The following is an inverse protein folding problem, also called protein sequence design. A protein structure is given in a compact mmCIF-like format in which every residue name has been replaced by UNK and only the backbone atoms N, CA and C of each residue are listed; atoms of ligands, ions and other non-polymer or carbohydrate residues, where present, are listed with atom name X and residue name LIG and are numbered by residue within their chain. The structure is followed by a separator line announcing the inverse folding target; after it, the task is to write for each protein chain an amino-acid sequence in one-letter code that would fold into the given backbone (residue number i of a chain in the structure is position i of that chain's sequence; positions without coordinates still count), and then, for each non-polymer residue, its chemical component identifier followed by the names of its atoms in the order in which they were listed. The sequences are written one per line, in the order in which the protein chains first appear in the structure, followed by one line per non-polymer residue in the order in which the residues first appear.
data_IF_427248136939
#
_entry.id   IF_427248136939
#
_cell.length_a   1.000
_cell.length_b   1.000
_cell.length_c   1.000
_cell.angle_alpha   90.00
_cell.angle_beta   90.00
_cell.angle_gamma   90.00
#
_symmetry.space_group_name_H-M   'P 1'
#
loop_
_entity.id
_entity.type
_entity.pdbx_description
1 polymer ?
#
# COMPACT_ATOMS: atom_id res chain seq x y z
N UNK A 1 -40.43 -42.78 44.78
CA UNK A 1 -40.36 -41.72 44.23
C UNK A 1 -39.41 -41.67 43.17
N UNK A 2 -39.80 -41.52 42.07
CA UNK A 2 -38.74 -41.33 40.37
C UNK A 2 -38.61 -40.04 40.81
N UNK A 3 -37.55 -39.32 40.80
CA UNK A 3 -36.77 -38.35 40.74
C UNK A 3 -36.34 -38.12 39.06
N UNK A 4 -36.89 -37.29 38.04
CA UNK A 4 -37.13 -37.09 36.83
C UNK A 4 -35.70 -35.75 36.69
N UNK A 5 -34.86 -35.71 36.64
CA UNK A 5 -33.37 -34.74 36.05
C UNK A 5 -33.55 -34.78 34.68
N UNK A 6 -34.56 -33.42 34.42
CA UNK A 6 -34.49 -32.39 33.26
C UNK A 6 -33.20 -31.57 32.72
N UNK A 7 -32.53 -32.18 31.79
CA UNK A 7 -31.11 -31.65 31.40
C UNK A 7 -31.74 -30.40 30.37
N UNK A 8 -31.63 -29.09 31.04
CA UNK A 8 -31.30 -28.16 29.84
C UNK A 8 -30.76 -28.22 28.56
N UNK A 9 -30.42 -28.72 27.70
CA UNK A 9 -29.44 -28.45 26.84
C UNK A 9 -29.66 -26.55 26.28
N UNK A 10 -28.93 -25.86 26.93
CA UNK A 10 -28.32 -24.44 26.79
C UNK A 10 -27.57 -24.47 24.92
N UNK A 11 -27.83 -24.78 24.03
CA UNK A 11 -27.42 -24.58 22.65
C UNK A 11 -26.86 -23.31 22.63
N UNK A 12 -25.76 -22.39 23.14
CA UNK A 12 -24.92 -21.56 22.50
C UNK A 12 -24.97 -21.23 21.32
N UNK A 13 -26.07 -20.71 20.39
CA UNK A 13 -26.04 -20.38 19.02
C UNK A 13 -24.98 -18.70 19.35
N UNK A 14 -23.67 -18.85 18.42
CA UNK A 14 -22.79 -17.65 18.73
C UNK A 14 -22.79 -17.60 17.61
N UNK A 15 -23.70 -16.35 17.89
CA UNK A 15 -23.73 -15.36 16.75
C UNK A 15 -22.56 -14.81 15.89
N UNK A 16 -22.07 -15.38 15.13
CA UNK A 16 -21.05 -14.55 14.66
C UNK A 16 -21.78 -13.69 13.41
N UNK A 17 -21.82 -12.15 14.40
CA UNK A 17 -22.09 -11.18 13.89
C UNK A 17 -21.27 -10.43 12.98
N UNK A 18 -21.04 -11.20 11.47
CA UNK A 18 -20.69 -10.48 10.39
C UNK A 18 -21.09 -9.28 10.21
N UNK A 19 -20.37 -8.26 10.27
CA UNK A 19 -20.72 -6.78 10.53
C UNK A 19 -21.03 -6.06 9.04
N UNK A 20 -20.94 -6.94 8.22
CA UNK A 20 -21.32 -6.57 6.93
C UNK A 20 -22.56 -7.36 6.51
N UNK A 21 -23.27 -7.87 7.24
CA UNK A 21 -24.77 -8.37 7.03
C UNK A 21 -25.14 -6.94 7.27
N UNK A 22 -24.92 -5.94 7.49
CA UNK A 22 -25.87 -5.09 7.48
C UNK A 22 -25.20 -3.90 6.02
N UNK A 23 -24.88 -4.22 5.34
CA UNK A 23 -24.70 -3.94 3.89
C UNK A 23 -26.35 -3.85 3.86
N UNK A 24 -26.89 -2.35 3.79
CA UNK A 24 -28.32 -1.81 3.17
C UNK A 24 -28.56 -3.21 2.15
N UNK A 25 -29.75 -3.79 2.56
CA UNK A 25 -30.30 -5.23 1.60
C UNK A 25 -30.71 -4.65 0.50
N UNK A 26 -31.20 -3.29 0.00
CA UNK A 26 -31.64 -2.74 -1.18
C UNK A 26 -30.54 -2.33 -2.23
N UNK A 27 -29.50 -2.02 -1.10
CA UNK A 27 -28.15 -2.09 -2.39
C UNK A 27 -27.77 -3.07 -2.73
N UNK A 28 -27.42 -4.20 -2.35
CA UNK A 28 -27.23 -5.79 -2.07
C UNK A 28 -28.13 -6.31 -3.46
N UNK A 29 -29.47 -5.51 -3.38
CA UNK A 29 -30.27 -6.11 -4.55
C UNK A 29 -30.19 -5.17 -5.54
N UNK A 30 -29.86 -4.26 -5.84
CA UNK A 30 -29.22 -3.13 -6.79
C UNK A 30 -28.10 -3.27 -7.55
N UNK A 31 -27.27 -3.52 -6.61
CA UNK A 31 -25.51 -4.17 -7.43
C UNK A 31 -26.06 -5.92 -8.17
N UNK A 32 -26.80 -6.71 -7.71
CA UNK A 32 -26.98 -7.70 -8.22
C UNK A 32 -27.57 -7.45 -9.49
N UNK A 33 -28.52 -6.64 -9.62
CA UNK A 33 -29.31 -5.88 -11.07
C UNK A 33 -28.28 -5.37 -12.27
N UNK A 34 -26.94 -4.50 -11.41
CA UNK A 34 -25.88 -3.70 -12.36
C UNK A 34 -25.34 -5.56 -12.91
N UNK A 35 -25.15 -6.26 -12.07
CA UNK A 35 -24.38 -8.03 -12.29
C UNK A 35 -22.92 -7.68 -12.72
N UNK A 36 -22.24 -6.24 -12.11
CA UNK A 36 -20.82 -6.59 -12.39
C UNK A 36 -20.07 -5.10 -12.07
N UNK A 37 -18.91 -4.93 -12.26
CA UNK A 37 -18.28 -3.80 -11.54
C UNK A 37 -16.95 -4.02 -11.78
N UNK A 38 -16.43 -2.80 -12.40
CA UNK A 38 -15.15 -2.78 -12.77
C UNK A 38 -14.39 -1.95 -12.26
N UNK A 39 -12.94 -2.88 -11.90
CA UNK A 39 -12.30 -2.35 -10.71
C UNK A 39 -10.41 -2.41 -11.23
N UNK A 40 -10.08 -0.97 -11.48
CA UNK A 40 -8.75 -0.12 -11.97
C UNK A 40 -8.12 -0.57 -11.07
N UNK A 41 -6.91 -0.99 -11.02
CA UNK A 41 -5.78 -0.98 -9.65
C UNK A 41 -4.30 -1.38 -10.23
N UNK A 42 -3.43 -0.60 -9.39
CA UNK A 42 -2.05 -0.87 -9.54
C UNK A 42 -1.53 -2.39 -8.39
N UNK A 43 -2.95 -2.79 -8.09
CA UNK A 43 -2.22 -3.94 -6.81
C UNK A 43 -1.78 -5.49 -7.34
N UNK A 44 -0.96 -5.63 -7.21
CA UNK A 44 -0.26 -6.94 -7.75
C UNK A 44 -1.32 -8.18 -8.05
N UNK A 45 -1.24 -8.91 -9.03
CA UNK A 45 -2.62 -9.84 -9.52
C UNK A 45 -3.16 -10.78 -8.79
N UNK A 46 -2.09 -11.24 -7.46
CA UNK A 46 -2.23 -12.45 -7.22
C UNK A 46 -2.84 -11.64 -5.40
N UNK A 47 -2.86 -10.70 -5.51
CA UNK A 47 -3.27 -9.64 -4.62
C UNK A 47 -4.75 -9.40 -4.89
N UNK A 48 -4.71 -8.92 -5.53
CA UNK A 48 -6.17 -8.22 -6.82
C UNK A 48 -7.30 -9.66 -6.95
N UNK A 49 -6.80 -10.28 -7.65
CA UNK A 49 -7.63 -11.67 -7.45
C UNK A 49 -7.69 -12.48 -6.35
N UNK A 50 -7.61 -12.15 -5.10
CA UNK A 50 -7.72 -12.91 -4.10
C UNK A 50 -9.09 -12.46 -3.37
N UNK A 51 -8.62 -10.70 -3.17
CA UNK A 51 -10.07 -9.61 -2.95
C UNK A 51 -10.90 -10.23 -3.50
N UNK A 52 -10.99 -10.20 -5.28
CA UNK A 52 -12.24 -10.45 -6.21
C UNK A 52 -13.01 -11.48 -5.83
N UNK A 53 -11.96 -12.33 -5.99
CA UNK A 53 -12.68 -14.03 -5.59
C UNK A 53 -13.12 -14.25 -4.20
N UNK A 54 -12.92 -12.95 -2.91
CA UNK A 54 -13.21 -13.15 -1.45
C UNK A 54 -14.90 -12.23 -2.19
N UNK A 55 -14.30 -11.20 -2.89
CA UNK A 55 -15.71 -10.23 -2.93
C UNK A 55 -17.13 -11.65 -3.68
N UNK A 56 -16.56 -11.90 -4.81
CA UNK A 56 -17.50 -12.82 -5.53
C UNK A 56 -17.93 -14.39 -5.04
N UNK A 57 -17.73 -14.59 -3.94
CA UNK A 57 -17.96 -15.32 -3.16
C UNK A 57 -19.03 -14.97 -1.80
N UNK A 58 -19.02 -14.06 -1.64
CA UNK A 58 -20.43 -13.25 -1.23
C UNK A 58 -21.39 -12.79 -1.96
N UNK A 59 -20.79 -11.98 -3.12
CA UNK A 59 -21.72 -11.61 -4.07
C UNK A 59 -21.65 -12.29 -5.84
N UNK A 60 -22.03 -13.23 -5.36
CA UNK A 60 -22.08 -14.33 -6.44
C UNK A 60 -22.83 -14.36 -7.72
N UNK A 61 -23.53 -12.99 -8.00
CA UNK A 61 -24.55 -12.33 -8.97
C UNK A 61 -23.79 -11.07 -9.51
N UNK A 62 -22.57 -10.46 -8.62
CA UNK A 62 -21.48 -9.46 -8.93
C UNK A 62 -20.04 -10.16 -9.68
N UNK A 63 -20.04 -9.52 -10.95
CA UNK A 63 -18.71 -9.95 -11.85
C UNK A 63 -17.56 -8.76 -11.42
N UNK A 64 -16.71 -9.47 -10.84
CA UNK A 64 -15.64 -8.51 -11.05
C UNK A 64 -14.94 -8.58 -12.00
N UNK A 65 -14.37 -7.11 -12.81
CA UNK A 65 -13.68 -7.45 -14.01
C UNK A 65 -12.42 -6.32 -13.35
N UNK A 66 -11.72 -7.02 -13.35
CA UNK A 66 -10.52 -6.69 -12.40
C UNK A 66 -8.91 -6.49 -13.35
N UNK A 67 -9.44 -4.67 -13.95
CA UNK A 67 -7.88 -4.63 -14.49
C UNK A 67 -6.89 -4.17 -14.10
N UNK A 68 -5.56 -4.43 -14.04
CA UNK A 68 -4.21 -4.01 -13.49
C UNK A 68 -2.96 -3.96 -14.42
N UNK A 69 -2.47 -2.52 -14.00
CA UNK A 69 -1.16 -1.53 -14.38
C UNK A 69 -0.39 -1.63 -13.39
N UNK A 70 0.74 -1.04 -13.73
CA UNK A 70 1.09 0.17 -13.17
C UNK A 70 0.48 1.78 -12.78
N UNK A 71 1.01 2.60 -11.46
CA UNK A 71 0.64 3.41 -10.75
C UNK A 71 0.46 4.74 -11.69
N UNK A 72 1.64 5.23 -12.75
CA UNK A 72 1.96 6.17 -13.35
C UNK A 72 0.78 5.72 -15.00
N UNK A 73 0.78 4.52 -15.58
CA UNK A 73 -0.37 4.40 -16.79
C UNK A 73 -1.90 4.06 -16.15
N UNK A 74 -2.02 4.16 -15.13
CA UNK A 74 -3.08 4.10 -14.76
C UNK A 74 -3.84 4.88 -14.32
N UNK A 75 -3.21 6.07 -13.76
CA UNK A 75 -3.81 7.50 -13.70
C UNK A 75 -3.59 7.93 -15.21
N UNK A 76 -2.67 7.80 -15.95
CA UNK A 76 -2.52 8.39 -17.28
C UNK A 76 -4.37 7.87 -17.83
N UNK A 77 -4.09 6.36 -18.16
CA UNK A 77 -5.27 6.05 -18.53
C UNK A 77 -6.54 6.52 -18.21
N UNK A 78 -6.70 6.77 -16.84
CA UNK A 78 -7.97 7.64 -15.92
C UNK A 78 -8.33 8.93 -16.79
N UNK A 79 -6.90 9.48 -16.91
CA UNK A 79 -7.33 10.78 -16.88
C UNK A 79 -7.32 10.61 -18.81
N UNK A 80 -7.02 10.11 -19.83
CA UNK A 80 -7.25 9.63 -21.44
C UNK A 80 -8.95 9.70 -21.30
N UNK A 81 -8.99 8.53 -20.78
CA UNK A 81 -10.72 8.40 -20.56
C UNK A 81 -11.49 9.59 -20.45
N UNK A 82 -11.21 9.92 -19.03
CA UNK A 82 -11.81 11.59 -18.76
C UNK A 82 -11.80 12.42 -20.10
N UNK A 83 -10.58 12.96 -20.38
CA UNK A 83 -10.65 13.86 -21.40
C UNK A 83 -11.71 13.17 -22.45
N UNK A 84 -11.85 11.94 -22.79
CA UNK A 84 -12.67 11.30 -23.93
C UNK A 84 -14.01 11.32 -23.68
N UNK A 85 -14.14 11.54 -22.16
CA UNK A 85 -15.77 11.76 -21.99
C UNK A 85 -16.33 10.16 -21.16
N UNK A 86 -15.19 9.59 -21.28
CA UNK A 86 -15.46 7.60 -21.46
C UNK A 86 -14.83 6.85 -20.01
N UNK A 87 -14.85 7.46 -18.77
CA UNK A 87 -14.64 7.00 -17.68
C UNK A 87 -15.29 5.42 -17.82
N UNK A 88 -14.39 4.50 -17.77
CA UNK A 88 -15.16 2.96 -17.85
C UNK A 88 -15.04 2.63 -16.29
N UNK A 89 -13.99 2.70 -15.26
CA UNK A 89 -13.85 2.44 -14.12
C UNK A 89 -14.97 2.34 -12.95
N UNK A 90 -15.60 1.77 -12.12
CA UNK A 90 -16.08 1.87 -10.89
C UNK A 90 -15.36 2.09 -9.41
N UNK A 91 -14.79 1.44 -9.26
CA UNK A 91 -13.81 1.62 -8.38
C UNK A 91 -12.02 1.59 -9.00
N UNK A 92 -11.68 2.77 -8.40
CA UNK A 92 -9.63 2.86 -8.05
C UNK A 92 -9.38 2.22 -7.26
N UNK A 93 -8.62 1.61 -7.02
CA UNK A 93 -7.09 1.18 -6.41
C UNK A 93 -5.83 2.04 -7.14
N UNK A 94 -5.08 2.84 -6.49
CA UNK A 94 -3.99 3.49 -6.99
C UNK A 94 -3.38 3.77 -5.75
N UNK A 95 -1.81 3.98 -5.96
CA UNK A 95 -0.86 4.78 -4.92
C UNK A 95 -1.31 6.05 -4.97
N UNK A 96 -1.45 6.25 -3.31
CA UNK A 96 -1.36 7.75 -2.88
C UNK A 96 -1.15 9.03 -3.53
N UNK A 97 -0.23 8.36 -4.16
CA UNK A 97 1.14 9.62 -5.15
C UNK A 97 0.31 10.04 -6.11
N UNK A 98 -0.60 9.33 -6.79
CA UNK A 98 -0.84 9.59 -8.31
C UNK A 98 -2.59 10.27 -7.82
N UNK A 99 -3.41 9.76 -6.68
CA UNK A 99 -4.47 10.59 -6.56
C UNK A 99 -4.77 11.74 -6.39
N UNK A 100 -3.91 12.30 -6.20
CA UNK A 100 -3.81 14.36 -6.33
C UNK A 100 -4.78 14.89 -7.47
N UNK A 101 -3.66 14.55 -8.64
CA UNK A 101 -4.59 15.13 -9.64
C UNK A 101 -5.48 14.05 -10.04
N UNK A 102 -6.38 13.13 -9.91
CA UNK A 102 -7.31 12.55 -9.99
C UNK A 102 -8.37 13.19 -9.15
N UNK A 103 -8.08 13.86 -8.22
CA UNK A 103 -9.13 14.92 -7.14
C UNK A 103 -9.12 15.84 -7.96
N UNK A 104 -7.96 16.39 -8.12
CA UNK A 104 -8.24 17.85 -9.06
C UNK A 104 -8.69 17.71 -10.30
N UNK A 105 -9.23 16.86 -11.12
CA UNK A 105 -9.69 16.81 -11.64
C UNK A 105 -10.91 16.13 -12.00
N UNK A 106 -11.50 15.97 -10.76
CA UNK A 106 -13.01 16.07 -10.25
C UNK A 106 -13.09 14.55 -10.69
N UNK A 107 -12.59 13.57 -10.88
CA UNK A 107 -12.62 12.19 -11.04
C UNK A 107 -13.42 11.09 -10.67
N UNK A 108 -13.14 11.88 -8.84
CA UNK A 108 -13.85 10.78 -7.73
C UNK A 108 -14.94 11.35 -6.96
N UNK A 109 -15.58 10.83 -6.75
CA UNK A 109 -16.99 10.59 -5.97
C UNK A 109 -16.70 9.89 -4.17
N UNK A 110 -18.10 11.35 -3.42
CA UNK A 110 -17.52 11.05 -2.27
C UNK A 110 -18.24 9.87 -1.59
N UNK A 111 -17.88 8.82 -1.38
CA UNK A 111 -18.13 7.41 -0.58
C UNK A 111 -17.98 7.43 0.78
N UNK A 112 -18.51 7.27 1.91
CA UNK A 112 -17.75 7.39 3.22
C UNK A 112 -19.12 5.85 4.01
N UNK A 113 -17.84 4.51 3.00
CA UNK A 113 -18.16 3.38 4.26
C UNK A 113 -18.22 3.45 5.36
N UNK A 114 -19.10 2.95 6.13
CA UNK A 114 -18.84 2.36 7.15
C UNK A 114 -17.89 1.99 7.81
N UNK A 115 -17.18 0.66 7.07
CA UNK A 115 -15.87 0.56 7.46
C UNK A 115 -14.73 1.11 7.61
N UNK A 116 -15.06 2.70 7.24
CA UNK A 116 -14.17 3.29 7.50
C UNK A 116 -13.49 3.76 8.57
N UNK A 117 -14.58 3.91 9.87
CA UNK A 117 -14.18 3.94 11.21
C UNK A 117 -13.14 3.04 12.21
N UNK A 118 -12.90 1.96 11.24
CA UNK A 118 -11.77 1.19 11.64
C UNK A 118 -10.37 1.65 11.41
N UNK A 119 -10.58 2.72 10.59
CA UNK A 119 -9.03 2.94 9.96
C UNK A 119 -9.08 4.04 10.72
N UNK A 120 -7.68 4.54 10.88
CA UNK A 120 -6.35 5.46 11.65
C UNK A 120 -7.23 7.51 10.78
N UNK A 121 -7.21 8.10 11.19
CA UNK A 121 -7.32 9.41 10.77
C UNK A 121 -6.82 9.88 9.45
N UNK A 122 -5.62 9.94 9.98
CA UNK A 122 -4.65 9.94 8.42
C UNK A 122 -5.00 9.06 7.71
N UNK A 123 -5.39 7.79 7.30
CA UNK A 123 -5.65 7.13 6.42
C UNK A 123 -7.25 7.22 5.52
N UNK A 124 -7.38 8.57 5.87
CA UNK A 124 -8.39 8.62 5.10
C UNK A 124 -8.48 9.99 5.16
N UNK A 125 -9.32 10.26 4.10
CA UNK A 125 -10.05 12.50 3.71
C UNK A 125 -10.99 12.57 4.51
N UNK A 126 -11.35 13.97 4.79
CA UNK A 126 -12.83 14.01 5.44
C UNK A 126 -14.31 14.02 4.69
N UNK A 127 -13.65 14.33 3.22
CA UNK A 127 -14.67 14.41 2.16
C UNK A 127 -15.11 13.01 1.77
N UNK A 128 -14.65 11.97 2.11
CA UNK A 128 -14.52 10.54 1.60
C UNK A 128 -14.00 10.34 0.15
N UNK A 129 -13.24 10.96 -0.24
CA UNK A 129 -12.83 10.58 -1.92
C UNK A 129 -12.17 9.49 -1.60
N UNK A 130 -11.54 9.21 -0.72
CA UNK A 130 -10.38 7.72 -0.67
C UNK A 130 -10.25 7.64 0.72
N UNK A 131 -9.56 6.10 0.68
CA UNK A 131 -8.87 5.58 2.07
C UNK A 131 -7.94 4.69 1.86
N UNK A 132 -6.91 4.90 2.02
CA UNK A 132 -5.82 4.28 2.15
C UNK A 132 -6.17 2.64 2.92
N UNK A 133 -5.81 1.31 2.17
CA UNK A 133 -6.23 0.51 2.16
C UNK A 133 -4.56 -0.33 2.70
N UNK A 134 -3.46 -0.49 2.87
CA UNK A 134 -2.65 -0.15 3.35
C UNK A 134 -0.95 0.58 3.36
N UNK A 135 -0.31 -0.05 4.42
CA UNK A 135 1.13 0.71 4.27
C UNK A 135 1.93 -0.38 4.04
N UNK A 136 3.08 0.37 3.01
CA UNK A 136 3.83 -0.20 2.47
C UNK A 136 5.61 0.55 2.73
N UNK A 137 6.04 -0.36 4.69
CA UNK A 137 6.59 0.75 5.24
C UNK A 137 8.30 0.70 4.32
N UNK A 138 9.06 1.69 4.17
CA UNK A 138 10.60 2.16 3.54
C UNK A 138 11.24 1.80 4.46
N UNK A 139 12.23 0.72 4.55
CA UNK A 139 13.01 0.24 5.23
C UNK A 139 14.55 0.47 4.70
N UNK A 140 15.90 0.63 5.67
CA UNK A 140 16.99 0.21 4.90
C UNK A 140 17.04 -1.25 4.95
N UNK A 141 17.39 -2.08 3.79
CA UNK A 141 17.47 -3.58 3.82
C UNK A 141 19.27 -3.61 4.08
N UNK A 142 19.46 -4.37 3.86
CA UNK A 142 20.90 -5.50 4.18
C UNK A 142 20.89 -7.05 3.94
N UNK A 143 21.99 -7.54 3.71
CA UNK A 143 21.76 -9.04 3.61
C UNK A 143 23.05 -9.31 4.59
N UNK A 144 22.40 -10.08 5.46
CA UNK A 144 23.11 -10.52 6.64
C UNK A 144 24.39 -11.45 7.04
N UNK A 145 24.67 -12.14 5.49
CA UNK A 145 26.28 -12.80 4.81
C UNK A 145 27.12 -11.77 4.76
N UNK A 146 26.66 -10.65 4.31
CA UNK A 146 27.85 -9.53 3.84
C UNK A 146 27.65 -8.72 5.05
N UNK A 147 26.63 -8.11 5.74
CA UNK A 147 26.75 -7.15 6.99
C UNK A 147 26.46 -8.14 8.39
N UNK A 148 27.22 -7.82 9.30
CA UNK A 148 26.95 -8.01 10.70
C UNK A 148 25.56 -6.73 10.86
N UNK A 149 24.64 -7.54 12.05
CA UNK A 149 23.69 -6.88 12.46
C UNK A 149 24.23 -6.05 13.27
N UNK A 150 25.02 -5.94 13.99
CA UNK A 150 25.75 -4.74 14.78
C UNK A 150 26.12 -3.70 13.90
N UNK A 151 26.82 -4.19 13.24
CA UNK A 151 27.08 -3.31 11.85
C UNK A 151 26.57 -1.97 10.83
N UNK A 152 25.08 -3.07 10.61
CA UNK A 152 23.92 -2.87 9.38
C UNK A 152 23.47 -1.17 10.17
N UNK A 153 23.24 -0.81 9.02
CA UNK A 153 23.33 0.94 8.90
C UNK A 153 21.70 1.05 9.78
N UNK A 154 21.65 2.02 10.53
CA UNK A 154 19.84 2.10 11.37
C UNK A 154 19.32 3.20 10.78
N UNK A 155 20.21 4.53 10.86
CA UNK A 155 19.72 5.53 9.74
C UNK A 155 20.61 5.89 8.18
N UNK A 156 19.64 6.71 7.82
CA UNK A 156 20.32 7.53 5.98
C UNK A 156 21.51 8.23 6.44
N UNK A 157 21.70 8.29 7.04
CA UNK A 157 23.40 9.19 7.77
C UNK A 157 24.24 8.43 8.27
N UNK A 158 23.85 7.04 8.57
CA UNK A 158 24.52 5.76 8.79
C UNK A 158 25.34 5.57 7.23
N UNK A 159 24.61 5.60 6.30
CA UNK A 159 24.62 4.82 4.68
C UNK A 159 25.79 6.09 4.06
N UNK A 160 26.44 7.53 4.69
CA UNK A 160 26.99 8.09 4.58
C UNK A 160 29.07 7.30 4.94
N UNK A 161 28.81 6.22 5.83
CA UNK A 161 30.21 5.86 5.83
C UNK A 161 30.38 4.86 4.74
N UNK A 162 31.68 5.47 4.60
CA UNK A 162 32.99 4.83 3.12
C UNK A 162 32.64 3.28 3.34
N UNK A 163 32.96 2.64 4.18
CA UNK A 163 32.62 1.58 3.89
C UNK A 163 30.86 1.05 3.13
N UNK A 164 30.29 1.82 2.52
CA UNK A 164 29.64 1.32 1.74
C UNK A 164 29.53 1.57 0.62
N UNK A 165 30.66 2.65 0.11
CA UNK A 165 31.09 3.38 -1.22
C UNK A 165 30.80 2.29 -2.28
N UNK A 166 29.67 2.69 -2.92
CA UNK A 166 29.52 1.18 -3.98
C UNK A 166 29.37 -0.14 -3.66
N UNK A 167 28.22 -0.22 -2.39
CA UNK A 167 28.20 -1.35 -1.69
C UNK A 167 26.45 -1.46 -2.03
N UNK A 168 25.73 -0.43 -2.22
CA UNK A 168 24.50 0.03 -2.37
C UNK A 168 23.77 0.11 -3.52
N UNK A 169 22.51 -0.38 -3.20
CA UNK A 169 21.50 -0.18 -4.76
C UNK A 169 20.26 0.54 -4.08
N UNK A 170 19.91 1.45 -5.05
CA UNK A 170 18.65 1.99 -4.89
C UNK A 170 18.10 2.17 -6.32
N UNK A 171 16.54 2.09 -6.24
CA UNK A 171 15.56 2.21 -7.33
C UNK A 171 16.00 3.12 -7.95
N UNK A 172 15.89 3.11 -9.34
CA UNK A 172 16.27 4.18 -10.39
C UNK A 172 15.34 5.29 -10.57
N UNK A 173 14.05 4.41 -10.37
CA UNK A 173 12.92 5.73 -9.70
C UNK A 173 12.48 6.37 -8.40
N UNK A 174 13.72 6.17 -7.44
CA UNK A 174 13.82 6.61 -6.33
C UNK A 174 13.28 8.00 -5.58
N UNK A 175 13.21 8.87 -6.76
CA UNK A 175 12.59 9.96 -6.39
C UNK A 175 11.06 10.19 -5.51
N UNK A 176 10.46 9.34 -5.81
CA UNK A 176 9.16 9.02 -4.39
C UNK A 176 10.00 9.15 -2.89
N UNK A 177 10.74 8.18 -2.74
CA UNK A 177 11.90 8.27 -1.24
C UNK A 177 12.47 9.38 -0.99
N UNK A 178 13.03 10.25 -2.01
CA UNK A 178 13.47 11.53 -1.93
C UNK A 178 12.38 12.28 -1.76
N UNK A 179 11.89 12.62 -2.28
CA UNK A 179 10.50 13.50 -2.11
C UNK A 179 10.08 13.65 -0.85
N UNK A 180 10.01 12.01 0.18
CA UNK A 180 8.89 11.80 1.39
C UNK A 180 10.75 12.02 2.42
N UNK A 181 11.50 11.68 2.11
CA UNK A 181 12.86 12.27 2.86
C UNK A 181 12.69 13.74 3.07
N UNK A 182 12.76 14.28 1.94
CA UNK A 182 12.39 15.89 2.03
C UNK A 182 11.69 16.62 3.12
N UNK A 183 10.26 15.86 2.88
CA UNK A 183 9.32 16.54 3.53
C UNK A 183 9.65 16.16 5.16
N UNK A 184 10.12 15.03 5.20
CA UNK A 184 10.61 14.53 6.97
C UNK A 184 11.37 15.02 7.45
N UNK A 185 12.61 15.34 6.83
CA UNK A 185 13.85 16.01 7.08
C UNK A 185 13.62 17.33 7.34
N UNK A 186 13.19 18.42 6.94
CA UNK A 186 13.40 19.61 5.83
C UNK A 186 14.06 19.55 4.90
N UNK A 187 13.44 20.74 4.14
CA UNK A 187 14.25 20.82 2.44
C UNK A 187 16.03 20.86 2.71
N UNK A 188 16.66 21.64 3.17
CA UNK A 188 18.02 22.13 3.30
C UNK A 188 18.54 20.69 3.72
N UNK A 189 18.40 20.14 4.95
CA UNK A 189 18.82 18.58 5.63
C UNK A 189 18.94 17.80 4.56
N UNK A 190 17.78 17.68 4.20
CA UNK A 190 17.31 16.29 3.26
C UNK A 190 18.30 16.04 2.09
N UNK A 191 18.49 17.83 1.22
CA UNK A 191 19.44 18.06 0.54
C UNK A 191 20.69 17.38 0.52
N UNK A 192 20.93 18.18 1.69
CA UNK A 192 22.54 17.57 1.91
C UNK A 192 22.98 16.46 2.23
N UNK A 193 21.46 15.68 2.72
CA UNK A 193 22.00 14.18 2.98
C UNK A 193 22.24 13.59 1.42
N UNK A 194 21.13 13.72 0.62
CA UNK A 194 20.83 13.08 -0.67
C UNK A 194 22.50 13.62 -1.37
N UNK A 195 22.97 14.67 -1.87
CA UNK A 195 24.23 14.99 -2.38
C UNK A 195 25.42 14.26 -1.27
N UNK A 196 25.46 13.97 -0.39
CA UNK A 196 26.47 12.92 0.20
C UNK A 196 26.09 11.47 -0.16
N UNK A 197 24.88 11.36 -0.26
CA UNK A 197 24.58 9.74 -0.52
C UNK A 197 24.94 9.58 -1.55
N UNK A 198 24.75 10.63 -2.52
CA UNK A 198 25.30 10.30 -4.01
C UNK A 198 26.59 10.18 -4.43
N UNK A 199 27.57 10.72 -3.55
CA UNK A 199 29.36 10.92 -3.36
C UNK A 199 29.19 9.37 -2.95
N UNK A 200 28.31 8.11 -2.18
CA UNK A 200 28.78 7.17 -1.97
C UNK A 200 28.83 6.11 -3.35
N UNK A 201 27.88 6.18 -4.44
CA UNK A 201 28.02 5.82 -5.60
C UNK A 201 26.97 4.62 -5.34
N UNK A 202 25.63 5.15 -4.87
CA UNK A 202 24.62 3.59 -4.92
C UNK A 202 24.55 3.28 -6.46
N UNK A 203 23.96 2.02 -6.69
CA UNK A 203 24.13 1.40 -7.94
C UNK A 203 22.80 1.79 -8.39
N UNK A 204 22.23 2.06 -9.09
CA UNK A 204 20.50 1.94 -9.66
C UNK A 204 20.12 0.51 -10.50
N UNK A 205 19.05 0.29 -10.24
CA UNK A 205 18.02 -1.25 -10.93
C UNK A 205 16.90 -0.88 -10.53
N UNK A 206 16.16 -0.94 -11.81
CA UNK A 206 14.38 -0.66 -12.15
C UNK A 206 13.99 -2.15 -11.31
N UNK A 207 13.26 -1.59 -10.44
CA UNK A 207 11.87 -2.76 -9.72
C UNK A 207 12.20 -3.20 -8.36
N UNK A 208 11.42 -2.65 -7.53
CA UNK A 208 11.85 -3.59 -5.94
C UNK A 208 11.74 -4.72 -5.67
N UNK A 209 11.25 -5.29 -6.80
CA UNK A 209 11.01 -6.84 -6.61
C UNK A 209 12.99 -7.29 -7.17
N UNK A 210 13.02 -6.77 -8.11
CA UNK A 210 14.15 -7.22 -8.22
C UNK A 210 15.64 -6.96 -7.21
N UNK A 211 15.58 -5.54 -6.85
CA UNK A 211 16.55 -5.25 -6.09
C UNK A 211 16.41 -6.20 -4.55
N UNK A 212 15.00 -6.29 -4.02
CA UNK A 212 15.63 -7.66 -3.29
C UNK A 212 16.29 -8.80 -3.51
N UNK A 213 15.67 -8.79 -4.38
CA UNK A 213 16.86 -10.37 -4.83
C UNK A 213 18.70 -10.27 -5.22
N UNK A 214 18.07 -9.33 -5.53
CA UNK A 214 19.93 -8.86 -5.81
C UNK A 214 20.13 -8.67 -4.74
N UNK A 215 19.85 -8.59 -3.89
CA UNK A 215 20.61 -7.78 -2.33
C UNK A 215 19.97 -9.50 -1.38
N UNK A 216 19.34 -10.44 -1.74
CA UNK A 216 19.61 -11.41 -0.98
C UNK A 216 20.61 -12.54 -1.50
N UNK A 217 20.60 -12.35 -3.04
CA UNK A 217 21.69 -13.25 -3.97
C UNK A 217 23.16 -12.44 -3.49
N UNK A 218 23.16 -11.73 -2.70
CA UNK A 218 24.88 -10.28 -2.27
C UNK A 218 25.22 -9.78 -3.08
N UNK A 219 24.75 -9.23 -4.68
CA UNK A 219 25.17 -8.74 -5.10
C UNK A 219 25.62 -7.20 -4.48
N UNK A 220 24.77 -6.69 -3.66
CA UNK A 220 24.82 -5.59 -2.61
C UNK A 220 24.71 -5.42 -1.07
N UNK A 221 25.75 -4.94 -0.67
CA UNK A 221 25.76 -5.32 0.76
C UNK A 221 24.41 -4.49 1.45
N UNK A 222 24.00 -3.39 0.92
CA UNK A 222 22.91 -2.34 1.31
C UNK A 222 21.95 -2.13 0.40
N UNK A 223 20.69 -2.68 0.67
CA UNK A 223 19.56 -1.10 0.33
C UNK A 223 19.53 -0.33 0.74
N UNK A 224 19.22 1.13 -0.06
CA UNK A 224 19.34 2.38 0.29
C UNK A 224 17.43 2.67 1.21
N UNK A 225 16.70 1.90 0.19
CA UNK A 225 15.17 1.55 0.15
C UNK A 225 14.66 0.60 -0.03
N UNK A 226 14.23 -0.33 0.68
CA UNK A 226 13.25 -1.68 0.16
C UNK A 226 11.86 -1.19 0.79
N UNK A 227 11.04 -1.77 0.32
CA UNK A 227 9.81 -2.10 0.98
C UNK A 227 9.67 -3.20 1.84
N UNK A 228 9.99 -2.77 3.49
CA UNK A 228 10.02 -3.41 4.25
C UNK A 228 9.05 -5.32 4.39
N UNK A 229 7.77 -5.05 4.01
CA UNK A 229 7.25 -5.95 3.65
C UNK A 229 7.99 -7.72 2.80
N UNK A 230 8.61 -7.00 1.14
CA UNK A 230 9.46 -7.87 0.81
C UNK A 230 10.40 -8.61 1.75
N UNK A 231 11.16 -7.75 2.42
CA UNK A 231 12.19 -8.31 3.09
C UNK A 231 11.68 -9.36 3.77
N UNK A 232 10.51 -8.63 4.59
CA UNK A 232 10.45 -9.76 5.52
C UNK A 232 9.36 -11.56 4.87
N UNK A 233 8.97 -11.51 3.67
CA UNK A 233 8.90 -12.53 3.21
C UNK A 233 9.76 -13.51 2.28
N UNK A 234 11.14 -12.73 1.91
CA UNK A 234 11.86 -13.64 1.67
C UNK A 234 12.93 -13.74 2.97
N UNK A 235 12.77 -13.07 3.91
CA UNK A 235 13.69 -13.76 5.14
C UNK A 235 12.52 -15.09 5.54
N UNK A 236 11.83 -14.62 5.67
CA UNK A 236 10.46 -16.02 6.12
C UNK A 236 10.61 -17.08 5.28
N UNK A 237 11.39 -17.10 3.88
CA UNK A 237 11.85 -18.36 2.72
C UNK A 237 13.11 -18.52 3.32
N UNK A 238 13.83 -17.88 4.44
CA UNK A 238 15.10 -18.13 4.70
C UNK A 238 16.36 -17.57 3.41
N UNK A 239 16.22 -16.84 2.80
CA UNK A 239 16.79 -15.34 2.35
C UNK A 239 17.56 -14.50 3.19
N UNK A 240 18.93 -14.72 2.94
CA UNK A 240 19.99 -14.30 3.82
C UNK A 240 20.15 -12.75 4.00
N UNK A 241 18.29 -11.69 4.14
CA UNK A 241 18.66 -10.36 4.13
C UNK A 241 17.91 -10.10 5.53
N UNK A 242 18.04 -8.65 6.39
CA UNK A 242 17.36 -8.06 6.94
C UNK A 242 16.76 -6.79 7.07
N UNK A 243 16.76 -6.03 7.96
CA UNK A 243 15.95 -4.51 7.73
C UNK A 243 16.21 -3.97 8.58
N UNK A 244 16.52 -2.16 8.84
CA UNK A 244 16.21 -1.60 10.27
C UNK A 244 15.18 -0.19 9.52
N UNK A 245 14.59 0.53 10.87
CA UNK A 245 13.88 1.80 9.76
C UNK A 245 14.63 2.46 10.37
N UNK A 246 14.44 3.72 9.40
CA UNK A 246 15.23 5.30 9.85
C UNK A 246 14.15 5.81 10.14
N UNK A 247 13.67 5.82 11.73
CA UNK A 247 12.39 6.36 12.18
C UNK A 247 12.88 8.36 12.07
N UNK A 248 11.70 8.71 12.16
CA UNK A 248 10.14 8.50 12.09
C UNK A 248 10.30 7.85 10.36
N UNK A 249 9.20 6.66 10.06
CA UNK A 249 9.65 6.02 9.10
C UNK A 249 8.76 6.32 7.70
N UNK A 250 8.96 6.73 6.99
CA UNK A 250 7.88 6.79 5.60
C UNK A 250 7.47 5.61 5.30
N UNK A 251 6.18 6.04 4.84
CA UNK A 251 5.33 4.46 4.19
C UNK A 251 4.33 5.16 3.20
N UNK A 252 4.54 4.31 2.08
CA UNK A 252 3.73 4.51 1.02
C UNK A 252 2.30 3.52 1.30
N UNK A 253 1.53 3.68 0.11
CA UNK A 253 0.22 3.01 0.42
C UNK A 253 -0.80 3.18 -0.75
N UNK A 254 -1.44 2.23 -1.25
CA UNK A 254 -2.53 1.87 -1.87
C UNK A 254 -3.79 2.96 -1.32
N UNK A 255 -4.67 3.63 -2.39
CA UNK A 255 -5.81 3.97 -1.49
C UNK A 255 -6.95 3.16 -2.36
N UNK A 256 -8.33 3.39 -1.56
CA UNK A 256 -9.50 2.79 -2.85
C UNK A 256 -10.64 4.36 -2.72
N UNK A 257 -11.32 4.10 -3.98
CA UNK A 257 -11.92 5.16 -4.20
C UNK A 257 -12.95 4.55 -5.15
N UNK A 258 -14.35 5.41 -4.98
CA UNK A 258 -15.36 5.28 -5.58
C UNK A 258 -15.08 6.50 -6.97
N UNK A 259 -15.29 5.89 -8.31
CA UNK A 259 -15.17 6.58 -9.66
C UNK A 259 -16.91 7.49 -9.75
N UNK A 260 -16.26 9.01 -10.01
CA UNK A 260 -17.52 9.56 -10.42
C UNK A 260 -18.26 8.98 -11.76
N UNK A 261 -19.16 8.96 -11.93
CA UNK A 261 -19.95 8.28 -12.74
C UNK A 261 -20.14 7.01 -13.04
N UNK A 262 -19.74 6.37 -11.69
CA UNK A 262 -19.53 4.86 -11.86
C UNK A 262 -20.99 4.02 -12.50
N UNK A 263 -20.51 3.45 -13.47
CA UNK A 263 -21.57 2.22 -14.53
C UNK A 263 -22.55 1.55 -13.60
N UNK A 264 -21.44 1.17 -12.34
CA UNK A 264 -21.64 0.29 -11.62
C UNK A 264 -22.05 0.75 -9.80
N UNK A 265 -22.57 2.26 -9.63
CA UNK A 265 -22.80 2.54 -8.43
C UNK A 265 -23.11 1.58 -7.30
N UNK A 266 -23.87 0.96 -7.06
CA UNK A 266 -23.99 0.32 -5.88
C UNK A 266 -22.94 -1.17 -6.02
N UNK A 267 -22.68 -1.99 -7.14
CA UNK A 267 -22.00 -2.72 -6.70
C UNK A 267 -20.13 -2.37 -6.41
N UNK A 268 -19.71 -0.80 -6.90
CA UNK A 268 -18.60 -0.64 -6.74
C UNK A 268 -18.67 -0.01 -5.17
N UNK A 269 -19.59 0.50 -4.17
CA UNK A 269 -19.84 0.79 -3.62
C UNK A 269 -20.15 -0.54 -2.04
N UNK A 270 -20.48 -1.99 -2.73
CA UNK A 270 -20.07 -3.27 -1.99
C UNK A 270 -18.64 -3.45 -2.02
N UNK A 271 -18.32 -3.47 -3.26
CA UNK A 271 -16.70 -3.65 -3.75
C UNK A 271 -15.60 -3.08 -2.59
N UNK A 272 -15.99 -1.78 -2.33
CA UNK A 272 -15.13 -0.72 -1.57
C UNK A 272 -15.25 -1.27 -0.24
N UNK A 273 -16.85 -1.65 0.43
CA UNK A 273 -16.95 -1.93 1.35
C UNK A 273 -16.36 -3.48 1.76
N UNK A 274 -16.12 -4.11 0.87
CA UNK A 274 -15.66 -5.48 1.25
C UNK A 274 -13.90 -4.82 1.16
N UNK A 275 -13.43 -4.36 0.29
CA UNK A 275 -11.85 -4.12 0.53
C UNK A 275 -11.67 -3.58 2.11
N UNK A 276 -12.35 -2.69 2.38
CA UNK A 276 -12.39 -1.65 3.74
C UNK A 276 -12.57 -3.07 4.77
N UNK A 277 -12.95 -3.99 4.33
CA UNK A 277 -14.13 -4.96 5.13
C UNK A 277 -12.97 -5.84 6.54
N UNK A 278 -12.75 -6.25 7.57
CA UNK A 278 -12.44 -6.83 8.11
C UNK A 278 -11.60 -8.26 6.94
N UNK A 279 -12.38 -8.86 6.24
CA UNK A 279 -11.87 -9.86 5.75
C UNK A 279 -11.06 -9.50 4.18
N UNK A 280 -11.81 -8.48 4.00
CA UNK A 280 -11.07 -8.06 2.68
C UNK A 280 -9.70 -7.23 3.21
N UNK A 281 -9.04 -6.91 4.17
CA UNK A 281 -8.05 -6.71 4.80
C UNK A 281 -7.25 -7.63 5.59
N UNK A 282 -7.77 -9.10 5.46
CA UNK A 282 -7.20 -10.26 6.35
C UNK A 282 -6.64 -10.35 5.19
N UNK A 283 -7.35 -10.53 3.83
CA UNK A 283 -6.70 -11.07 2.68
C UNK A 283 -5.68 -9.96 2.66
N UNK A 284 -5.48 -9.06 2.42
CA UNK A 284 -4.29 -8.35 2.28
C UNK A 284 -2.57 -8.33 3.45
N UNK A 285 -3.21 -8.47 4.88
CA UNK A 285 -2.48 -8.56 5.51
C UNK A 285 -1.90 -10.28 5.48
N UNK A 286 -2.55 -11.32 4.65
CA UNK A 286 -1.60 -12.42 4.14
C UNK A 286 -0.79 -12.44 3.31
N UNK A 287 -0.60 -11.36 2.27
CA UNK A 287 0.48 -11.20 1.65
C UNK A 287 2.02 -10.04 2.26
N UNK A 288 1.93 -10.54 3.70
CA UNK A 288 2.83 -9.43 4.61
C UNK A 288 2.64 -7.70 4.57
N UNK A 289 1.99 -7.53 3.96
CA UNK A 289 1.18 -5.91 4.03
C UNK A 289 0.79 -5.63 5.42
N UNK A 290 0.92 -4.56 5.24
CA UNK A 290 0.30 -3.75 6.97
C UNK A 290 -1.12 -3.33 6.58
N UNK A 291 -2.00 -3.77 7.06
CA UNK A 291 -3.18 -3.39 6.59
C UNK A 291 -3.75 -2.19 7.30
N UNK A 292 -4.56 -1.68 6.66
CA UNK A 292 -5.04 0.01 6.77
C UNK A 292 -5.97 -0.15 8.09
N UNK A 293 -6.49 -1.14 8.04
CA UNK A 293 -7.39 -1.36 9.36
C UNK A 293 -6.40 -1.39 10.82
N UNK A 294 -7.13 -0.69 11.53
CA UNK A 294 -6.25 -1.15 13.00
C UNK A 294 -6.91 -2.61 13.69
N UNK A 295 -7.91 -3.04 13.72
CA UNK A 295 -8.43 -4.00 14.36
C UNK A 295 -7.97 -5.67 13.57
N UNK A 296 -6.97 -5.63 12.36
CA UNK A 296 -6.48 -6.67 11.33
C UNK A 296 -5.02 -6.25 11.71
N UNK A 297 -4.49 -7.34 12.28
CA UNK A 297 -2.95 -7.00 13.11
C UNK A 297 -2.11 -7.37 11.66
N UNK A 298 -1.17 -7.07 11.25
CA UNK A 298 0.18 -7.15 10.34
C UNK A 298 0.45 -8.76 10.69
N UNK A 299 0.78 -9.57 9.87
CA UNK A 299 1.54 -10.83 9.73
C UNK A 299 2.75 -10.95 10.01
N UNK A 300 3.29 -9.60 9.74
CA UNK A 300 4.61 -9.36 10.37
C UNK A 300 4.82 -8.16 10.88
N UNK A 301 4.51 -8.59 12.76
CA UNK A 301 4.23 -7.23 13.44
C UNK A 301 5.53 -5.86 13.40
N UNK A 302 6.67 -6.33 13.18
CA UNK A 302 7.84 -5.47 13.32
C UNK A 302 7.72 -4.33 12.32
N UNK A 303 7.01 -4.65 11.30
CA UNK A 303 6.67 -3.47 10.22
C UNK A 303 6.23 -2.51 10.58
N UNK A 304 5.71 -2.50 11.81
CA UNK A 304 4.46 -1.39 12.53
C UNK A 304 5.07 -1.11 13.26
N UNK A 305 4.93 -2.10 14.96
CA UNK A 305 4.93 -2.43 15.64
C UNK A 305 5.98 -1.33 16.95
N UNK A 306 5.71 -0.46 17.37
CA UNK A 306 6.53 0.21 18.23
C UNK A 306 7.56 1.44 17.18
N UNK A 307 7.05 1.11 15.96
CA UNK A 307 7.51 2.01 14.92
C UNK A 307 7.43 3.29 14.78
N UNK A 308 7.78 4.76 15.02
CA UNK A 308 7.02 6.19 14.34
C UNK A 308 6.76 6.26 12.96
N UNK A 309 5.66 6.35 12.16
CA UNK A 309 5.61 6.71 11.03
C UNK A 309 5.24 8.42 10.72
N UNK A 310 5.68 8.58 9.74
CA UNK A 310 6.39 9.84 9.21
C UNK A 310 4.73 9.91 7.76
N UNK A 311 3.63 10.48 8.56
CA UNK A 311 2.55 10.14 7.41
C UNK A 311 2.81 11.31 6.12
N UNK A 312 2.22 10.42 5.30
CA UNK A 312 2.52 10.99 3.55
C UNK A 312 1.86 11.89 3.06
N UNK A 313 1.74 13.19 2.70
CA UNK A 313 0.89 13.95 2.19
C UNK A 313 0.22 13.98 0.62
N UNK A 314 -0.79 14.18 0.68
CA UNK A 314 -0.91 13.86 -0.75
C UNK A 314 -0.21 14.88 -1.56
N UNK A 315 -0.07 16.30 -0.81
CA UNK A 315 0.11 17.61 -1.56
C UNK A 315 1.75 17.32 -2.10
N UNK A 316 2.15 16.09 -1.51
CA UNK A 316 3.72 15.82 -2.35
C UNK A 316 3.56 15.60 -3.87
N UNK A 317 2.13 14.81 -4.42
CA UNK A 317 2.04 14.71 -5.79
C UNK A 317 2.25 15.82 -6.44
N UNK A 318 2.43 16.74 -5.90
CA UNK A 318 2.45 18.40 -7.02
C UNK A 318 3.71 18.60 -7.30
N UNK A 319 4.67 18.10 -6.25
CA UNK A 319 6.16 18.71 -6.75
C UNK A 319 7.02 17.63 -7.37
N UNK A 320 6.02 16.30 -7.83
CA UNK A 320 6.90 15.21 -8.16
C UNK A 320 7.40 15.40 -9.09
N UNK A 321 7.26 15.75 -10.40
CA UNK A 321 8.35 16.71 -11.86
C UNK A 321 9.69 16.92 -11.30
N UNK A 322 9.49 18.28 -10.29
CA UNK A 322 10.07 18.88 -10.00
C UNK A 322 11.43 18.08 -9.05
N UNK A 323 10.55 17.01 -8.37
CA UNK A 323 11.50 15.91 -7.52
C UNK A 323 12.49 15.46 -8.22
N UNK A 324 11.74 14.80 -8.70
CA UNK A 324 12.32 13.91 -9.86
C UNK A 324 13.45 14.20 -10.72
N UNK A 325 13.52 15.17 -10.80
CA UNK A 325 14.34 16.07 -12.22
C UNK A 325 15.68 16.72 -10.61
N UNK A 326 15.39 17.17 -9.67
CA UNK A 326 16.51 17.03 -8.30
C UNK A 326 16.89 15.71 -8.44
N UNK A 327 16.62 15.16 -8.36
CA UNK A 327 16.89 13.68 -7.70
C UNK A 327 17.80 13.15 -8.90
N UNK A 328 17.34 12.94 -10.09
CA UNK A 328 18.47 13.07 -11.68
C UNK A 328 19.46 13.76 -11.57
N UNK A 329 19.41 14.96 -11.33
CA UNK A 329 20.20 15.90 -10.96
C UNK A 329 21.47 15.56 -10.07
N UNK A 330 21.12 14.82 -8.68
CA UNK A 330 22.06 14.87 -7.63
C UNK A 330 22.48 13.18 -7.83
N UNK A 331 22.15 11.88 -8.36
CA UNK A 331 22.49 11.32 -8.23
C UNK A 331 23.15 10.43 -9.90
N UNK A 332 22.46 11.06 -10.82
CA UNK A 332 22.65 11.04 -12.25
C UNK A 332 23.55 12.08 -12.87
N UNK A 333 24.59 12.37 -12.06
CA UNK A 333 25.68 13.15 -12.77
C UNK A 333 26.60 12.31 -13.60
N UNK A 334 26.36 12.00 -14.51
CA UNK A 334 27.79 11.29 -15.82
C UNK A 334 28.91 11.43 -15.01
#
# INVERSE_FOLDING_TARGET
MRVSLLFCLLVFQAHLENSWAQADPRRAELARREGEVIWYSNLALDRGNAIAQGFMKLHPAVKVKYFRTNAPQLANRVMTEAQAGRVQMDVLLISFFFLDQLMEAGLLEPYCSPERDAFPGEFKDKPCLWTLINANTHVIGYNTQLVHRTEAPKTYFDLLNPKWKGQMVLEDEGYRWFTYTLDKMGEEKGLSLMKRLALQKPQFRHGDTLIAQLLAAGEFAVCVVCYGYRLELMKSKGAPVDWNADEPMTASGSTVSLARRSPHPNAARLLINYILSKEGQTILASFLTVPGRRDVPAIAPRLIQGLKLHPIKVELSKTLNERRDQFFQIFKQD
#
